data_IF_519506898996
#
_entry.id   IF_519506898996
#
_cell.length_a   1.000
_cell.length_b   1.000
_cell.length_c   1.000
_cell.angle_alpha   90.00
_cell.angle_beta   90.00
_cell.angle_gamma   90.00
#
_symmetry.space_group_name_H-M   'P 1'
#
loop_
_entity.id
_entity.type
_entity.pdbx_description
1 polymer ?
#
# COMPACT_ATOMS: atom_id res chain seq x y z
N UNK A 1 -9.29 -5.09 15.60
CA UNK A 1 -7.63 -5.92 16.04
C UNK A 1 -7.20 -5.20 14.43
N UNK A 2 -7.62 -5.68 13.47
CA UNK A 2 -6.77 -5.52 12.13
C UNK A 2 -6.10 -4.19 11.71
N UNK A 3 -7.23 -2.89 11.96
CA UNK A 3 -6.70 -1.59 11.85
C UNK A 3 -5.63 -1.25 12.92
N UNK A 4 -5.96 -1.51 13.63
CA UNK A 4 -4.62 -1.16 14.89
C UNK A 4 -3.12 -2.12 14.43
N UNK A 5 -3.23 -2.95 14.94
CA UNK A 5 -1.93 -3.65 14.15
C UNK A 5 -1.47 -3.18 12.75
N UNK A 6 -2.01 -3.22 12.20
CA UNK A 6 -1.69 -2.45 10.58
C UNK A 6 -1.18 -0.83 10.96
N UNK A 7 -1.48 -0.26 12.15
CA UNK A 7 -1.30 1.16 12.53
C UNK A 7 -0.14 0.67 13.54
N UNK A 8 0.64 -0.11 13.50
CA UNK A 8 1.79 -0.32 14.28
C UNK A 8 2.88 -0.42 13.63
N UNK A 9 3.72 1.04 12.72
CA UNK A 9 4.95 1.01 11.78
C UNK A 9 6.16 0.65 12.64
N UNK A 10 6.20 0.42 13.71
CA UNK A 10 7.32 0.02 14.52
C UNK A 10 8.02 -0.70 14.91
N UNK A 11 6.92 -1.79 14.48
CA UNK A 11 7.13 -3.41 14.84
C UNK A 11 8.58 -4.05 14.10
N UNK A 12 8.97 -5.04 14.55
CA UNK A 12 9.88 -5.55 13.66
C UNK A 12 9.52 -6.14 12.14
N UNK A 13 10.34 -5.74 11.44
CA UNK A 13 9.89 -6.61 10.22
C UNK A 13 9.41 -7.88 9.78
N UNK A 14 9.89 -8.89 10.74
CA UNK A 14 9.17 -9.90 10.85
C UNK A 14 8.47 -10.37 11.04
N UNK A 15 7.82 -9.63 12.65
CA UNK A 15 6.32 -9.32 12.89
C UNK A 15 5.01 -8.96 11.77
N UNK A 16 5.41 -7.43 10.66
CA UNK A 16 5.09 -7.21 10.22
C UNK A 16 5.07 -8.10 8.69
N UNK A 17 5.86 -9.06 8.14
CA UNK A 17 5.84 -10.13 7.31
C UNK A 17 4.95 -11.06 7.75
N UNK A 18 4.59 -11.27 9.22
CA UNK A 18 3.73 -12.15 9.65
C UNK A 18 2.70 -12.02 9.59
N UNK A 19 2.23 -10.65 9.76
CA UNK A 19 0.78 -10.18 9.60
C UNK A 19 0.16 -9.69 8.57
N UNK A 20 1.12 -9.07 6.98
CA UNK A 20 1.26 -8.93 6.14
C UNK A 20 0.56 -10.26 5.58
N UNK A 21 1.29 -11.15 5.38
CA UNK A 21 1.30 -12.61 5.29
C UNK A 21 -0.52 -13.19 5.18
N UNK A 22 -0.67 -12.94 6.55
CA UNK A 22 -1.51 -13.23 7.36
C UNK A 22 -3.14 -12.44 6.19
N UNK A 23 -3.13 -11.07 6.12
CA UNK A 23 -3.64 -9.92 5.77
C UNK A 23 -4.22 -10.53 4.14
N UNK A 24 -3.17 -10.72 3.47
CA UNK A 24 -2.97 -11.09 2.05
C UNK A 24 -4.16 -12.36 2.05
N UNK A 25 -3.80 -13.41 2.58
CA UNK A 25 -4.32 -14.61 2.68
C UNK A 25 -5.42 -14.29 3.34
N UNK A 26 -6.18 -13.51 4.21
CA UNK A 26 -7.95 -12.90 4.19
C UNK A 26 -8.04 -12.62 3.05
N UNK A 27 -7.70 -11.35 2.42
CA UNK A 27 -8.23 -10.46 1.30
C UNK A 27 -8.63 -11.13 0.68
N UNK A 28 -7.85 -12.44 0.14
CA UNK A 28 -8.11 -13.25 -1.22
C UNK A 28 -9.25 -14.34 -0.50
N UNK A 29 -9.17 -14.77 0.16
CA UNK A 29 -9.75 -16.36 0.78
C UNK A 29 -11.15 -15.88 1.19
N UNK A 30 -11.33 -14.65 2.29
CA UNK A 30 -12.43 -14.44 2.40
C UNK A 30 -13.32 -12.73 2.44
N UNK A 31 -14.19 -12.98 1.94
CA UNK A 31 -14.50 -11.66 1.31
C UNK A 31 -15.37 -10.57 2.73
N UNK A 32 -15.13 -11.51 3.97
CA UNK A 32 -15.89 -10.98 5.19
C UNK A 32 -14.62 -9.77 5.46
N UNK A 33 -14.80 -8.27 5.42
CA UNK A 33 -13.88 -7.50 6.18
C UNK A 33 -12.98 -7.44 5.02
N UNK A 34 -13.03 -7.79 3.69
CA UNK A 34 -12.13 -7.61 2.56
C UNK A 34 -11.20 -6.41 2.35
N UNK A 35 -12.09 -5.52 2.06
CA UNK A 35 -11.54 -3.87 2.14
C UNK A 35 -10.16 -3.46 3.59
N UNK A 36 -10.79 -3.96 4.84
CA UNK A 36 -9.76 -3.68 5.82
C UNK A 36 -8.46 -4.43 5.52
N UNK A 37 -8.23 -5.66 5.05
CA UNK A 37 -7.59 -6.52 5.14
C UNK A 37 -6.37 -5.93 4.31
N UNK A 38 -7.33 -5.35 2.51
CA UNK A 38 -6.39 -4.71 1.90
C UNK A 38 -5.44 -3.40 2.36
N UNK A 39 -6.61 -3.04 3.69
CA UNK A 39 -5.94 -1.58 3.87
C UNK A 39 -4.66 -1.93 4.72
N UNK A 40 -4.91 -3.10 5.50
CA UNK A 40 -3.97 -3.40 6.62
C UNK A 40 -2.57 -3.99 5.74
N UNK A 41 -2.80 -4.08 4.33
CA UNK A 41 -1.62 -4.90 3.63
C UNK A 41 -1.07 -3.52 3.77
N UNK A 42 -2.03 -2.76 2.74
CA UNK A 42 -1.04 -1.70 1.84
C UNK A 42 -0.49 -0.95 3.45
N UNK A 43 -1.01 -0.65 4.42
CA UNK A 43 -0.25 0.08 5.05
C UNK A 43 0.65 -0.56 5.89
N UNK A 44 1.08 -1.71 6.12
CA UNK A 44 1.98 -1.95 6.44
C UNK A 44 2.97 -2.48 6.01
N UNK A 45 3.43 -2.53 4.41
CA UNK A 45 3.83 -2.79 3.24
C UNK A 45 4.26 -1.64 2.47
N UNK A 46 3.85 -0.43 2.99
CA UNK A 46 3.92 0.93 2.46
C UNK A 46 5.54 1.41 2.45
N UNK A 47 5.86 1.74 0.80
CA UNK A 47 7.26 2.34 0.54
C UNK A 47 7.57 3.48 1.30
N UNK A 48 6.95 4.14 1.65
CA UNK A 48 6.78 5.57 2.52
C UNK A 48 5.87 5.31 3.58
N UNK A 49 6.09 5.00 5.21
CA UNK A 49 5.75 4.96 6.20
C UNK A 49 5.61 6.65 6.23
N UNK A 50 4.15 6.37 7.07
CA UNK A 50 3.49 7.55 8.03
C UNK A 50 4.29 8.73 8.93
N UNK A 51 5.11 7.20 10.01
CA UNK A 51 5.70 8.16 11.02
C UNK A 51 6.99 6.89 11.60
N UNK A 52 6.72 5.40 10.61
CA UNK A 52 7.77 4.55 11.21
C UNK A 52 8.98 5.10 10.21
N UNK A 53 10.07 4.32 10.22
CA UNK A 53 11.23 4.66 10.19
C UNK A 53 11.24 4.18 8.65
N UNK A 54 12.30 4.34 7.67
CA UNK A 54 12.56 3.50 6.54
C UNK A 54 13.41 2.47 6.83
N UNK A 55 13.76 2.23 7.65
CA UNK A 55 14.72 1.22 8.13
C UNK A 55 13.57 -0.21 8.50
N UNK A 56 12.78 0.08 9.13
CA UNK A 56 11.70 -0.76 9.35
C UNK A 56 10.52 -1.46 8.47
N UNK A 57 10.86 -0.57 6.95
CA UNK A 57 10.13 -1.50 5.88
C UNK A 57 10.08 -2.58 5.26
N UNK A 58 9.36 -3.10 5.21
CA UNK A 58 9.49 -4.61 4.77
C UNK A 58 10.51 -4.79 3.03
N UNK A 59 11.31 -6.07 3.47
CA UNK A 59 12.63 -6.17 2.10
C UNK A 59 11.73 -5.50 0.58
N UNK A 60 12.07 -5.34 -0.16
CA UNK A 60 11.47 -5.23 -1.46
C UNK A 60 11.39 -7.23 -2.15
N UNK A 61 11.99 -7.97 -1.60
CA UNK A 61 12.40 -9.29 -1.64
C UNK A 61 11.05 -9.50 -1.66
N UNK A 62 10.35 -9.83 -0.48
CA UNK A 62 9.14 -9.77 0.42
C UNK A 62 7.88 -9.36 -0.24
N UNK A 63 8.06 -7.89 -1.03
CA UNK A 63 6.93 -7.45 -1.39
C UNK A 63 6.79 -7.80 -2.83
N UNK A 64 7.61 -8.52 -3.85
CA UNK A 64 7.72 -8.94 -5.11
C UNK A 64 6.87 -10.23 -5.18
N UNK A 65 7.20 -10.69 -3.56
CA UNK A 65 6.59 -12.46 -4.00
C UNK A 65 5.14 -12.02 -3.54
N UNK A 66 4.59 -10.94 -3.09
CA UNK A 66 3.17 -10.50 -3.15
C UNK A 66 2.10 -10.48 -4.22
N UNK A 67 3.30 -9.32 -4.94
CA UNK A 67 2.68 -8.55 -6.13
C UNK A 67 2.41 -9.63 -7.67
N UNK A 68 2.54 -10.80 -7.54
CA UNK A 68 1.84 -11.37 -8.61
C UNK A 68 0.38 -11.95 -7.59
N UNK A 69 0.02 -12.36 -6.55
CA UNK A 69 -1.13 -12.29 -5.86
C UNK A 69 -2.44 -11.32 -6.22
N UNK A 70 -1.63 -10.08 -5.72
CA UNK A 70 -2.48 -8.61 -6.10
C UNK A 70 -2.59 -8.35 -7.10
N UNK A 71 -1.71 -8.51 -8.13
CA UNK A 71 -2.06 -8.44 -9.91
C UNK A 71 -2.49 -9.90 -10.52
N UNK A 72 -3.16 -10.64 -9.93
CA UNK A 72 -4.72 -11.48 -10.44
C UNK A 72 -6.08 -10.70 -9.73
N UNK A 73 -5.97 -9.83 -8.94
CA UNK A 73 -7.06 -9.51 -7.98
C UNK A 73 -7.69 -8.18 -9.29
N UNK A 74 -8.81 -8.73 -9.22
CA UNK A 74 -9.79 -7.37 -9.88
C UNK A 74 -9.72 -6.44 -9.09
N UNK A 75 -9.32 -5.21 -9.46
CA UNK A 75 -9.00 -3.96 -9.27
C UNK A 75 -10.23 -3.02 -9.35
N UNK A 76 -11.40 -3.30 -10.29
CA UNK A 76 -12.83 -2.66 -10.79
C UNK A 76 -13.40 -2.88 -9.18
N UNK A 77 -13.64 -4.35 -9.03
CA UNK A 77 -14.61 -5.03 -7.98
C UNK A 77 -14.32 -4.54 -6.70
N UNK A 78 -12.60 -4.46 -6.30
CA UNK A 78 -12.10 -4.33 -5.13
C UNK A 78 -10.93 -2.90 -5.52
N UNK A 79 -10.81 -1.68 -5.41
CA UNK A 79 -9.80 -0.38 -5.35
C UNK A 79 -8.87 -0.46 -4.08
N UNK A 80 -9.42 -1.23 -3.40
CA UNK A 80 -8.25 -0.86 -1.95
C UNK A 80 -7.37 -1.97 -2.55
N UNK A 81 -7.47 -3.20 -3.38
CA UNK A 81 -6.56 -4.11 -3.68
C UNK A 81 -5.12 -3.30 -4.50
N UNK A 82 -5.96 -2.32 -5.31
CA UNK A 82 -5.00 -1.26 -6.22
C UNK A 82 -4.57 -0.55 -5.41
N UNK A 83 -5.40 0.28 -4.29
CA UNK A 83 -4.46 1.13 -3.65
C UNK A 83 -3.38 0.67 -2.42
N UNK A 84 -3.59 -0.86 -2.08
CA UNK A 84 -2.69 -1.62 -1.44
C UNK A 84 -1.64 -1.80 -2.18
N UNK A 85 -1.25 -2.07 -3.89
CA UNK A 85 -0.62 -1.91 -4.47
C UNK A 85 0.46 -1.22 -4.97
N UNK A 86 -0.34 0.09 -4.97
CA UNK A 86 0.38 1.40 -4.99
C UNK A 86 0.55 1.72 -4.19
N UNK A 87 0.67 1.70 -1.95
CA UNK A 87 1.36 1.82 -1.48
C UNK A 87 2.68 0.96 -1.30
N UNK A 88 2.76 -0.48 -1.58
CA UNK A 88 3.25 -1.04 -2.22
C UNK A 88 4.62 -1.10 -3.11
N UNK A 89 4.19 -0.36 -4.29
CA UNK A 89 4.86 0.02 -5.57
C UNK A 89 5.65 1.02 -5.76
N UNK A 90 4.86 2.41 -4.33
CA UNK A 90 5.14 4.00 -5.14
C UNK A 90 6.99 3.92 -4.65
N UNK A 91 7.11 4.60 -5.83
CA UNK A 91 8.52 5.20 -5.83
C UNK A 91 9.22 5.94 -4.86
N UNK A 92 10.19 5.99 -4.16
CA UNK A 92 11.00 6.49 -3.02
C UNK A 92 12.27 7.34 -3.54
N UNK A 93 12.50 6.89 -4.76
CA UNK A 93 14.34 7.47 -5.21
C UNK A 93 14.93 7.03 -4.23
N UNK A 94 14.48 5.63 -3.45
CA UNK A 94 16.04 4.65 -2.84
C UNK A 94 15.91 3.68 -3.97
N UNK A 95 16.72 3.00 -4.25
CA UNK A 95 17.08 1.88 -4.97
C UNK A 95 16.85 0.71 -3.87
N UNK A 96 16.87 0.59 -3.25
CA UNK A 96 17.52 -0.44 -1.89
C UNK A 96 15.40 -0.44 -1.49
N UNK A 97 14.79 0.27 -1.57
CA UNK A 97 13.40 0.70 -1.04
C UNK A 97 12.32 0.21 -2.17
N UNK A 98 12.70 1.13 -3.44
CA UNK A 98 12.02 0.74 -4.65
C UNK A 98 11.69 -1.01 -5.20
N UNK A 99 10.92 -1.36 -5.94
CA UNK A 99 10.45 -2.49 -6.48
C UNK A 99 11.32 -2.70 -7.81
N UNK A 100 11.21 -3.33 -8.34
CA UNK A 100 11.78 -3.58 -9.90
C UNK A 100 10.95 -3.22 -10.96
N UNK A 101 11.55 -2.51 -11.62
CA UNK A 101 11.10 -1.82 -12.57
C UNK A 101 9.99 -2.93 -13.66
N UNK A 102 10.29 -3.64 -13.49
CA UNK A 102 9.07 -4.63 -14.72
C UNK A 102 7.83 -5.01 -13.59
N UNK A 103 8.04 -5.19 -12.35
CA UNK A 103 6.92 -5.01 -11.56
C UNK A 103 6.25 -3.56 -11.83
N UNK A 104 6.74 -2.81 -11.55
CA UNK A 104 6.33 -1.16 -11.89
C UNK A 104 5.49 -1.26 -12.81
N UNK A 105 6.15 -1.78 -14.09
CA UNK A 105 5.41 -1.75 -15.59
C UNK A 105 4.24 -2.34 -15.54
N UNK A 106 4.16 -3.77 -14.76
CA UNK A 106 2.82 -4.26 -14.71
C UNK A 106 1.68 -3.85 -14.04
N UNK A 107 2.23 -3.29 -12.94
CA UNK A 107 1.17 -2.30 -11.91
C UNK A 107 0.67 -1.36 -12.44
N UNK A 108 1.54 -0.60 -13.26
CA UNK A 108 1.24 0.95 -13.97
C UNK A 108 0.32 0.60 -15.46
N UNK A 109 0.48 -0.58 -15.57
CA UNK A 109 -0.18 -1.28 -17.04
C UNK A 109 -1.79 -1.48 -16.32
N UNK A 110 -2.04 -2.53 -15.63
CA UNK A 110 -2.82 -2.84 -15.11
C UNK A 110 -3.53 -1.74 -14.34
N UNK A 111 -3.64 -0.30 -13.73
CA UNK A 111 -3.62 0.66 -13.12
C UNK A 111 -4.67 1.37 -14.20
N UNK A 112 -3.63 1.32 -15.45
CA UNK A 112 -4.25 2.35 -16.48
C UNK A 112 -5.64 1.21 -17.17
N UNK A 113 -5.58 0.18 -17.15
CA UNK A 113 -6.79 -0.88 -17.65
C UNK A 113 -7.91 -1.10 -16.57
N UNK A 114 -7.56 -0.63 -15.22
CA UNK A 114 -8.77 -0.41 -14.18
C UNK A 114 -9.12 0.96 -14.43
N UNK A 115 -8.73 1.62 -15.08
CA UNK A 115 -9.22 3.23 -14.77
C UNK A 115 -8.90 3.73 -13.48
N UNK A 116 -7.89 3.35 -12.83
CA UNK A 116 -7.74 4.23 -11.37
C UNK A 116 -6.93 5.44 -11.99
N UNK A 117 -7.11 6.12 -10.63
CA UNK A 117 -6.77 7.49 -10.76
C UNK A 117 -5.23 8.18 -11.33
N UNK A 118 -5.00 9.07 -11.89
CA UNK A 118 -4.15 9.25 -12.36
C UNK A 118 -3.11 9.54 -11.60
N UNK A 119 -3.21 10.28 -10.48
CA UNK A 119 -2.43 10.36 -8.81
C UNK A 119 -1.69 9.25 -8.90
N UNK A 120 -2.53 7.89 -8.79
CA UNK A 120 -1.72 6.66 -8.51
C UNK A 120 -0.99 5.91 -9.47
N UNK A 121 -0.94 5.87 -10.82
CA UNK A 121 0.23 5.77 -11.92
C UNK A 121 1.21 6.88 -11.28
N UNK A 122 1.28 8.28 -11.04
CA UNK A 122 2.31 9.00 -11.10
C UNK A 122 2.97 8.36 -9.76
N UNK A 123 2.16 8.32 -8.71
CA UNK A 123 3.11 7.94 -7.37
C UNK A 123 3.66 6.56 -7.78
N UNK A 124 3.54 5.60 -8.44
CA UNK A 124 4.57 4.29 -9.06
C UNK A 124 5.18 5.13 -9.72
N UNK A 125 5.35 5.69 -10.91
CA UNK A 125 6.52 5.92 -11.89
C UNK A 125 7.04 7.08 -11.37
N UNK A 126 7.20 8.20 -10.16
CA UNK A 126 7.69 9.02 -10.25
C UNK A 126 7.65 9.45 -8.46
N UNK A 127 8.48 9.93 -7.91
CA UNK A 127 8.47 10.38 -6.47
C UNK A 127 8.06 11.73 -5.69
N UNK A 128 6.71 11.24 -5.67
CA UNK A 128 5.82 12.33 -5.57
C UNK A 128 4.65 11.89 -4.10
N UNK A 129 4.45 13.03 -3.45
CA UNK A 129 3.74 12.89 -2.41
C UNK A 129 2.49 12.12 -2.41
N UNK A 130 1.60 11.92 -1.59
CA UNK A 130 0.34 11.77 -1.68
C UNK A 130 -0.90 12.42 -1.81
N UNK A 131 -1.98 12.39 -2.47
CA UNK A 131 -2.53 13.72 -1.95
C UNK A 131 -3.73 13.70 -1.07
N UNK A 132 -4.32 15.08 -0.83
CA UNK A 132 -5.28 15.10 0.49
C UNK A 132 -5.98 13.76 0.62
N UNK A 133 -6.69 13.27 -0.15
CA UNK A 133 -7.45 12.64 -0.25
C UNK A 133 -7.01 10.79 -0.01
N UNK A 134 -5.54 10.68 -1.27
CA UNK A 134 -5.23 9.43 -0.75
C UNK A 134 -4.48 9.19 0.64
N UNK A 135 -3.74 10.11 1.02
CA UNK A 135 -3.39 10.49 3.03
C UNK A 135 -4.51 9.88 3.42
N UNK A 136 -6.11 10.73 3.40
CA UNK A 136 -7.57 10.39 4.46
C UNK A 136 -7.59 8.45 4.32
N UNK A 137 -7.32 8.14 2.60
CA UNK A 137 -7.36 6.70 2.58
C UNK A 137 -6.54 6.06 3.49
N UNK A 138 -4.86 6.33 3.37
CA UNK A 138 -4.08 5.80 3.93
C UNK A 138 -4.10 5.61 5.57
N UNK A 139 -4.28 6.93 6.12
CA UNK A 139 -4.79 6.75 7.61
C UNK A 139 -5.74 6.07 7.82
N UNK A 140 -6.58 5.52 7.14
CA UNK A 140 -8.12 4.91 7.37
C UNK A 140 -9.24 5.51 8.52
N UNK A 141 -8.93 6.87 9.16
CA UNK A 141 -9.50 7.57 9.57
C UNK A 141 -9.99 9.07 9.04
N UNK A 142 -11.07 9.60 9.06
CA UNK A 142 -11.64 10.49 8.63
C UNK A 142 -11.01 11.83 9.82
N UNK A 143 -10.28 12.94 8.87
CA UNK A 143 -10.12 14.32 9.69
C UNK A 143 -11.09 14.85 10.51
N UNK A 144 -11.02 15.00 11.91
CA UNK A 144 -12.54 16.08 12.12
C UNK A 144 -12.59 16.93 11.32
N UNK A 145 -14.27 17.96 11.56
CA UNK A 145 -13.70 19.28 11.03
C UNK A 145 -13.38 20.14 11.54
N UNK A 146 -12.71 21.49 10.80
CA UNK A 146 -11.45 22.01 11.36
C UNK A 146 -10.06 21.68 11.42
N UNK A 147 -10.28 20.53 10.98
CA UNK A 147 -8.40 20.18 11.56
C UNK A 147 -8.00 19.95 9.72
N UNK A 148 -6.75 20.79 9.56
CA UNK A 148 -6.44 20.32 8.22
C UNK A 148 -4.33 19.82 8.30
N UNK A 149 -3.98 19.14 7.35
CA UNK A 149 -2.86 18.25 7.24
C UNK A 149 -1.83 19.10 6.73
N UNK A 150 -0.86 20.01 7.70
CA UNK A 150 0.04 20.90 7.05
C UNK A 150 1.04 20.19 6.35
N UNK A 151 1.50 20.46 5.21
CA UNK A 151 2.49 20.12 4.06
C UNK A 151 4.04 20.45 5.07
N UNK A 152 4.66 19.11 5.04
CA UNK A 152 6.24 19.55 5.07
C UNK A 152 7.25 20.71 4.04
#
# INVERSE_FOLDING_TARGET
MVRLSASLENLYVDDKVLLANWYLSKAINQSQFEQAHWWALGRLASRTPLYGSQHNVIPREQIEQWLPKLLEQNWLKEPMAAFACVLMCRKTGDRSLDISDDYREQVSSKLKSSKAPSSWLELVSEVKSLSEADSKKLFGDALPAGLHLLKE
#
